data_IF_732916533166
#
_entry.id   IF_732916533166
#
_cell.length_a   1.000
_cell.length_b   1.000
_cell.length_c   1.000
_cell.angle_alpha   90.00
_cell.angle_beta   90.00
_cell.angle_gamma   90.00
#
_symmetry.space_group_name_H-M   'P 1'
#
loop_
_entity.id
_entity.type
_entity.pdbx_description
1 polymer ?
#
# COMPACT_ATOMS: atom_id res chain seq x y z
N UNK A 1 4.67 -0.70 15.67
CA UNK A 1 3.75 0.20 15.34
C UNK A 1 4.68 0.67 13.25
N UNK A 2 3.62 0.43 12.34
CA UNK A 2 4.41 0.88 11.33
C UNK A 2 3.34 1.50 10.73
N UNK A 3 3.93 2.97 9.80
CA UNK A 3 3.22 3.50 9.16
C UNK A 3 3.21 3.04 7.50
N UNK A 4 2.16 2.74 7.17
CA UNK A 4 1.96 2.56 5.97
C UNK A 4 2.29 3.99 4.66
N UNK A 5 3.21 4.25 3.86
CA UNK A 5 3.45 4.97 2.82
C UNK A 5 2.47 5.36 1.96
N UNK A 6 1.56 5.83 1.17
CA UNK A 6 0.69 6.43 0.18
C UNK A 6 1.17 7.34 -0.86
N UNK A 7 1.78 6.33 -1.94
CA UNK A 7 1.80 7.58 -2.99
C UNK A 7 1.38 7.14 -4.14
N UNK A 8 1.39 8.11 -4.82
CA UNK A 8 0.51 7.60 -6.61
C UNK A 8 1.59 7.72 -7.91
N UNK A 9 1.37 7.05 -9.00
CA UNK A 9 1.66 6.90 -9.87
C UNK A 9 2.35 7.83 -11.06
N UNK A 10 2.81 9.09 -10.86
CA UNK A 10 2.58 9.83 -11.73
C UNK A 10 4.16 9.56 -12.95
N UNK A 11 3.32 10.35 -13.66
CA UNK A 11 4.39 10.75 -15.12
C UNK A 11 5.72 11.55 -15.11
N UNK A 12 5.83 12.12 -13.80
CA UNK A 12 6.99 13.18 -13.31
C UNK A 12 7.07 12.88 -11.94
N UNK A 13 8.59 12.55 -11.05
CA UNK A 13 9.39 12.45 -9.60
C UNK A 13 8.95 13.00 -8.69
N UNK A 14 8.68 14.54 -8.91
CA UNK A 14 8.67 15.35 -7.45
C UNK A 14 7.55 15.81 -6.53
N UNK A 15 5.86 14.99 -7.00
CA UNK A 15 5.16 15.48 -6.41
C UNK A 15 4.12 14.39 -5.92
N UNK A 16 4.90 13.00 -5.54
CA UNK A 16 4.29 11.99 -5.90
C UNK A 16 3.55 11.22 -4.73
N UNK A 17 4.16 11.88 -3.05
CA UNK A 17 3.77 11.49 -1.99
C UNK A 17 2.18 12.56 -1.74
N UNK A 18 1.28 11.38 -1.69
CA UNK A 18 -0.17 11.47 -0.86
C UNK A 18 -0.64 11.91 0.45
N UNK A 19 0.43 10.90 1.54
CA UNK A 19 0.23 10.59 2.24
C UNK A 19 0.43 9.61 2.89
N UNK A 20 -0.11 9.08 4.24
CA UNK A 20 -0.18 7.67 4.61
C UNK A 20 -0.63 6.99 5.94
N UNK A 21 -0.93 6.24 6.14
CA UNK A 21 -2.06 5.45 6.70
C UNK A 21 -0.83 5.15 8.23
N UNK A 22 -1.88 4.98 9.64
CA UNK A 22 -0.60 4.68 10.93
C UNK A 22 -1.76 3.18 10.98
N UNK A 23 -0.67 2.02 11.04
CA UNK A 23 -1.24 1.21 11.38
C UNK A 23 -0.80 0.54 12.37
N UNK A 24 -1.96 0.21 13.62
CA UNK A 24 -2.32 -0.05 14.87
C UNK A 24 -2.15 -1.98 15.21
N UNK A 25 -1.82 -2.32 16.21
CA UNK A 25 -2.06 -3.67 15.78
C UNK A 25 -3.77 -4.09 15.86
N UNK A 26 -3.89 -5.07 15.20
CA UNK A 26 -5.17 -5.56 14.84
C UNK A 26 -5.76 -4.70 14.24
N UNK A 27 -5.24 -3.60 13.65
CA UNK A 27 -6.39 -2.91 12.59
C UNK A 27 -6.18 -3.51 11.10
N UNK A 28 -7.46 -3.38 10.68
CA UNK A 28 -7.84 -3.48 9.02
C UNK A 28 -7.25 -2.60 8.37
N UNK A 29 -6.89 -2.97 7.26
CA UNK A 29 -6.93 -2.00 6.09
C UNK A 29 -7.60 -2.44 4.91
N UNK A 30 -8.23 -1.50 4.09
CA UNK A 30 -9.03 -2.27 2.84
C UNK A 30 -8.70 -1.28 1.66
N UNK A 31 -8.30 -1.32 0.88
CA UNK A 31 -7.54 -0.94 -0.42
C UNK A 31 -8.27 -1.40 -1.25
N UNK A 32 -9.39 -0.65 -2.11
CA UNK A 32 -10.22 -0.76 -3.54
C UNK A 32 -10.13 -0.14 -4.34
N UNK A 33 -10.35 -0.22 -5.63
CA UNK A 33 -10.77 0.11 -6.81
C UNK A 33 -9.68 0.81 -7.32
N UNK A 34 -9.85 2.57 -7.28
CA UNK A 34 -8.82 3.27 -7.79
C UNK A 34 -7.75 3.64 -6.94
N UNK A 35 -7.46 3.11 -5.56
CA UNK A 35 -6.61 3.03 -4.68
C UNK A 35 -5.70 2.03 -4.79
N UNK A 36 -6.33 0.63 -4.90
CA UNK A 36 -5.93 -0.77 -5.25
C UNK A 36 -4.82 -0.80 -6.82
N UNK A 37 -5.36 0.01 -7.47
CA UNK A 37 -4.71 0.38 -9.06
C UNK A 37 -3.80 1.15 -9.42
N UNK A 38 -3.61 2.71 -8.95
CA UNK A 38 -3.09 3.90 -8.96
C UNK A 38 -2.26 4.16 -7.74
N UNK A 39 -2.23 3.86 -6.49
CA UNK A 39 -1.31 3.67 -5.30
C UNK A 39 -0.54 2.92 -5.24
N UNK A 40 0.84 3.54 -4.97
CA UNK A 40 1.92 3.12 -4.86
C UNK A 40 2.27 3.08 -3.38
N UNK A 41 2.24 1.66 -2.51
CA UNK A 41 1.84 2.02 -1.29
C UNK A 41 3.15 0.93 -0.78
N UNK A 42 3.26 1.46 0.59
CA UNK A 42 5.05 0.53 0.94
C UNK A 42 5.09 0.43 2.27
N UNK A 43 5.85 0.42 3.00
CA UNK A 43 6.34 0.09 4.55
C UNK A 43 7.99 0.87 4.33
N UNK A 44 7.65 2.37 4.81
CA UNK A 44 9.48 2.42 4.26
C UNK A 44 10.09 1.72 5.97
N UNK A 45 11.61 1.67 5.35
CA UNK A 45 12.39 0.96 6.22
C UNK A 45 13.35 1.77 7.17
N UNK A 46 12.75 2.09 8.70
CA UNK A 46 13.25 2.81 9.65
C UNK A 46 12.51 2.42 10.69
N UNK A 47 13.35 2.94 11.94
CA UNK A 47 12.64 2.47 13.51
C UNK A 47 12.00 2.94 13.86
N UNK A 48 11.42 4.51 13.79
CA UNK A 48 10.67 5.45 14.21
C UNK A 48 9.55 5.62 13.37
N UNK A 49 8.62 6.28 13.94
CA UNK A 49 7.33 6.54 12.72
C UNK A 49 7.14 7.97 13.56
N UNK A 50 6.58 9.06 13.04
CA UNK A 50 6.99 10.13 12.97
C UNK A 50 5.43 11.07 13.02
N UNK A 51 4.71 11.13 13.94
CA UNK A 51 3.24 11.72 13.94
C UNK A 51 3.24 13.40 12.63
N UNK A 52 2.72 13.44 11.42
CA UNK A 52 2.10 14.14 10.92
C UNK A 52 1.22 14.84 10.56
N UNK A 53 1.09 15.93 10.03
CA UNK A 53 -0.12 16.25 9.29
C UNK A 53 -1.18 15.37 8.13
N UNK A 54 -0.58 14.44 6.72
CA UNK A 54 -0.60 13.89 6.12
C UNK A 54 -0.37 12.39 6.49
N UNK A 55 -0.77 11.93 7.59
CA UNK A 55 -1.42 10.69 8.26
C UNK A 55 -3.06 10.88 8.50
N UNK A 56 -3.31 9.77 7.22
CA UNK A 56 -4.75 9.92 6.83
C UNK A 56 -5.89 9.71 8.54
N UNK A 57 -5.87 8.40 9.10
CA UNK A 57 -6.40 8.33 10.32
C UNK A 57 -5.67 8.74 10.79
N UNK A 58 -4.66 9.64 11.42
CA UNK A 58 -4.22 10.20 13.00
C UNK A 58 -5.30 10.35 13.70
N UNK A 59 -5.12 9.19 14.79
CA UNK A 59 -5.31 9.63 16.07
C UNK A 59 -5.54 10.65 17.19
N UNK A 60 -6.78 11.31 17.04
CA UNK A 60 -6.92 12.34 18.08
C UNK A 60 -5.82 13.06 19.70
N UNK A 61 -5.64 11.61 20.15
CA UNK A 61 -5.01 11.26 20.82
C UNK A 61 -3.07 11.81 20.94
N UNK A 62 -2.82 11.62 19.59
CA UNK A 62 -1.51 11.91 19.40
C UNK A 62 -1.45 12.64 18.89
N UNK A 63 -0.24 13.05 19.55
CA UNK A 63 0.08 15.14 18.95
C UNK A 63 1.38 15.07 17.95
N UNK A 64 1.14 16.09 17.29
CA UNK A 64 2.49 16.30 15.96
C UNK A 64 3.79 16.14 16.72
N UNK A 65 4.59 15.54 15.78
CA UNK A 65 6.06 15.20 16.66
C UNK A 65 6.28 14.13 17.26
N UNK A 66 5.16 13.32 17.94
CA UNK A 66 4.89 12.43 18.73
C UNK A 66 6.00 11.19 17.73
N UNK A 67 6.65 11.01 18.44
CA UNK A 67 7.60 9.46 17.91
C UNK A 67 7.48 7.81 18.37
N UNK A 68 6.77 7.24 17.27
CA UNK A 68 6.96 5.89 18.22
C UNK A 68 7.64 4.84 17.52
N UNK A 69 8.24 4.05 18.63
CA UNK A 69 8.91 3.16 18.62
C UNK A 69 8.49 1.79 17.62
N UNK A 70 8.94 1.58 16.74
CA UNK A 70 8.41 0.19 15.91
C UNK A 70 9.18 -1.25 16.38
N UNK A 71 8.50 -2.17 16.49
CA UNK A 71 8.47 -3.48 16.85
C UNK A 71 8.40 -3.99 16.15
N UNK A 72 8.41 -5.54 16.23
CA UNK A 72 8.26 -6.74 15.04
C UNK A 72 6.67 -6.77 14.98
N UNK A 73 6.42 -6.68 13.63
CA UNK A 73 4.84 -6.75 13.48
C UNK A 73 4.67 -7.97 12.47
N UNK A 74 3.67 -8.63 12.77
CA UNK A 74 2.79 -9.38 11.36
C UNK A 74 1.93 -8.44 11.06
N UNK A 75 1.96 -8.67 9.17
CA UNK A 75 0.43 -8.59 8.57
C UNK A 75 0.31 -9.93 7.76
N UNK A 76 -1.11 -10.19 7.75
CA UNK A 76 -1.77 -10.67 6.79
C UNK A 76 -2.13 -10.05 5.43
N UNK A 77 -2.10 -10.21 3.97
CA UNK A 77 -2.61 -9.44 3.08
C UNK A 77 -3.33 -10.49 2.50
N UNK A 78 -4.85 -10.26 2.38
CA UNK A 78 -5.65 -11.25 1.10
C UNK A 78 -5.83 -10.51 0.10
N UNK A 79 -5.64 -10.65 -0.80
CA UNK A 79 -6.36 -10.57 -2.38
C UNK A 79 -6.93 -11.10 -3.09
N UNK A 80 -8.27 -10.60 -3.86
CA UNK A 80 -8.88 -11.87 -4.82
C UNK A 80 -8.10 -11.00 -6.03
N UNK A 81 -7.23 -12.76 -6.98
CA UNK A 81 -6.59 -12.31 -8.13
C UNK A 81 -7.49 -13.23 -8.86
N UNK A 82 -8.90 -12.72 -9.67
CA UNK A 82 -9.50 -13.47 -10.59
C UNK A 82 -8.77 -13.91 -11.67
N UNK A 83 -8.73 -15.36 -12.14
CA UNK A 83 -7.53 -15.97 -13.04
C UNK A 83 -7.76 -15.32 -14.27
N UNK A 84 -6.77 -15.38 -14.86
CA UNK A 84 -6.22 -14.67 -16.34
C UNK A 84 -6.70 -15.57 -17.41
N UNK A 85 -6.92 -15.10 -18.46
CA UNK A 85 -7.38 -16.22 -19.76
C UNK A 85 -6.26 -16.96 -20.05
N UNK A 86 -6.80 -18.52 -19.98
CA UNK A 86 -6.50 -19.62 -20.61
C UNK A 86 -6.18 -19.18 -21.90
N UNK A 87 -4.59 -19.09 -22.54
CA UNK A 87 -4.76 -18.91 -23.68
C UNK A 87 -4.72 -20.65 -24.36
N UNK A 88 -5.64 -21.18 -24.99
CA UNK A 88 -5.47 -22.32 -25.53
C UNK A 88 -4.66 -22.49 -26.73
N UNK A 89 -3.47 -23.00 -26.52
CA UNK A 89 -2.65 -23.18 -27.69
C UNK A 89 -2.60 -23.79 -28.57
N UNK A 90 -3.50 -24.58 -29.10
CA UNK A 90 -4.32 -25.21 -30.10
C UNK A 90 -4.64 -24.31 -30.90
N UNK A 91 -4.58 -23.01 -30.77
CA UNK A 91 -5.04 -21.34 -31.34
C UNK A 91 -4.22 -21.32 -32.13
N UNK A 92 -2.92 -21.20 -31.25
CA UNK A 92 -1.51 -20.97 -31.94
C UNK A 92 -0.77 -21.62 -32.70
N UNK A 93 -1.14 -22.58 -33.02
CA UNK A 93 -0.43 -23.80 -33.87
C UNK A 93 -0.93 -24.13 -35.40
N UNK A 94 -2.33 -23.77 -34.93
CA UNK A 94 -3.09 -24.08 -36.67
C UNK A 94 -3.06 -22.82 -37.64
N UNK A 95 -1.79 -21.86 -37.20
CA UNK A 95 -1.87 -20.90 -38.11
C UNK A 95 -0.20 -21.20 -38.95
N UNK A 96 0.26 -22.31 -38.77
CA UNK A 96 1.52 -22.57 -39.53
C UNK A 96 1.21 -24.04 -40.46
N UNK A 97 0.70 -24.31 -41.36
CA UNK A 97 0.55 -25.31 -41.93
C UNK A 97 2.19 -24.93 -42.82
#
# INVERSE_FOLDING_TARGET
>A
MNQLMIKYEAKTKTDRYIGSVLLQPRSLILIKDEAYKVCLHGIEERDTDVIHEKIFNRPSNLSLGTKLQRSTRVSLTIRNVPTVNTVLMNRIFNKVG
#
